data_IF_223023273972
#
_entry.id   IF_223023273972
#
_cell.length_a   1.000
_cell.length_b   1.000
_cell.length_c   1.000
_cell.angle_alpha   90.00
_cell.angle_beta   90.00
_cell.angle_gamma   90.00
#
_symmetry.space_group_name_H-M   'P 1'
#
loop_
_entity.id
_entity.type
_entity.pdbx_description
1 polymer ?
#
# COMPACT_ATOMS: atom_id res chain seq x y z
N UNK A 1 5.98 21.55 39.86
CA UNK A 1 5.03 20.20 39.74
C UNK A 1 3.88 20.62 38.50
N UNK A 2 5.04 19.46 37.90
CA UNK A 2 4.30 19.17 36.24
C UNK A 2 3.30 17.80 36.38
N UNK A 3 2.43 18.15 35.21
CA UNK A 3 1.35 16.97 36.53
C UNK A 3 1.28 15.85 34.67
N UNK A 4 1.72 14.92 35.65
CA UNK A 4 2.25 13.35 35.15
C UNK A 4 0.55 12.80 34.12
N UNK A 5 0.88 12.90 32.57
CA UNK A 5 -0.14 12.59 31.68
C UNK A 5 0.25 11.03 31.65
N UNK A 6 -0.46 10.24 32.17
CA UNK A 6 -0.95 8.97 32.12
C UNK A 6 -1.45 8.41 30.89
N UNK A 7 -0.53 8.51 29.76
CA UNK A 7 -0.63 7.23 28.88
C UNK A 7 -1.07 6.14 29.08
N UNK A 8 -2.54 5.91 28.88
CA UNK A 8 -3.48 5.05 29.16
C UNK A 8 -3.02 3.78 28.23
N UNK A 9 -2.35 2.73 28.47
CA UNK A 9 -2.16 1.62 27.29
C UNK A 9 -3.45 0.93 27.28
N UNK A 10 -3.83 1.50 25.75
CA UNK A 10 -5.19 0.35 25.45
C UNK A 10 -4.76 -1.19 25.60
N UNK A 11 -4.78 -2.04 26.38
CA UNK A 11 -5.31 -3.30 26.41
C UNK A 11 -5.57 -3.64 25.19
N UNK A 12 -5.33 -4.25 24.44
CA UNK A 12 -6.11 -5.08 23.78
C UNK A 12 -6.80 -6.22 24.67
N UNK A 13 -8.26 -6.26 24.28
CA UNK A 13 -9.58 -6.60 25.08
C UNK A 13 -9.35 -8.26 25.48
N UNK A 14 -9.20 -8.70 26.53
CA UNK A 14 -8.40 -10.50 26.45
C UNK A 14 -9.72 -11.01 25.64
N UNK A 15 -11.12 -10.58 25.45
CA UNK A 15 -11.83 -11.16 24.47
C UNK A 15 -11.14 -11.34 23.15
N UNK A 16 -10.13 -10.43 22.28
CA UNK A 16 -9.97 -10.67 21.20
C UNK A 16 -8.59 -11.79 20.57
N UNK A 17 -8.16 -11.09 22.02
CA UNK A 17 -6.52 -12.31 22.23
C UNK A 17 -7.39 -13.22 22.54
N UNK A 18 -8.31 -13.84 23.13
CA UNK A 18 -8.67 -15.36 23.12
C UNK A 18 -9.74 -15.88 22.35
N UNK A 19 -10.09 -15.16 20.92
CA UNK A 19 -10.89 -15.51 19.99
C UNK A 19 -9.16 -15.91 18.64
N UNK A 20 -8.58 -15.42 19.08
CA UNK A 20 -7.50 -15.54 18.23
C UNK A 20 -6.49 -16.77 18.54
N UNK A 21 -6.34 -17.04 20.00
CA UNK A 21 -6.19 -17.95 20.80
C UNK A 21 -6.52 -19.01 21.08
N UNK A 22 -7.73 -19.11 20.50
CA UNK A 22 -9.23 -20.32 20.82
C UNK A 22 -9.31 -21.53 20.25
N UNK A 23 -9.13 -20.85 18.79
CA UNK A 23 -9.45 -21.65 18.03
C UNK A 23 -8.55 -23.07 17.95
N UNK A 24 -7.47 -23.94 18.33
CA UNK A 24 -6.89 -24.70 18.65
C UNK A 24 -8.28 -25.76 19.71
N UNK A 25 -9.36 -26.45 19.17
CA UNK A 25 -9.74 -27.31 19.48
C UNK A 25 -10.90 -27.83 18.56
N UNK A 26 -10.42 -29.04 18.04
CA UNK A 26 -11.05 -30.10 17.91
C UNK A 26 -12.25 -30.06 16.68
N UNK A 27 -11.54 -30.77 15.38
CA UNK A 27 -12.64 -30.77 14.43
C UNK A 27 -12.53 -30.79 12.94
N UNK A 28 -11.94 -32.21 12.80
CA UNK A 28 -11.64 -32.82 11.47
C UNK A 28 -12.60 -32.83 10.45
N UNK A 29 -13.16 -31.60 9.62
CA UNK A 29 -13.79 -31.84 8.17
C UNK A 29 -12.76 -31.48 7.22
N UNK A 30 -12.23 -32.28 6.37
CA UNK A 30 -11.67 -32.05 5.25
C UNK A 30 -12.13 -31.41 4.23
N UNK A 31 -11.79 -30.26 3.91
CA UNK A 31 -12.56 -29.42 2.88
C UNK A 31 -11.28 -28.48 2.69
N UNK A 32 -10.68 -28.47 1.42
CA UNK A 32 -10.06 -27.39 1.14
C UNK A 32 -10.52 -26.42 0.55
N UNK A 33 -11.10 -25.28 1.23
CA UNK A 33 -11.96 -24.18 0.98
C UNK A 33 -10.37 -22.99 0.79
N UNK A 34 -10.61 -23.46 -0.39
CA UNK A 34 -9.74 -22.40 -1.37
C UNK A 34 -10.62 -21.01 -0.59
N UNK A 35 -10.07 -19.67 0.20
CA UNK A 35 -10.57 -18.61 0.48
C UNK A 35 -10.71 -17.78 -1.06
N UNK A 36 -11.89 -18.01 -1.61
CA UNK A 36 -12.37 -17.19 -3.07
C UNK A 36 -12.39 -15.81 -2.22
N UNK A 37 -11.86 -15.05 -2.55
CA UNK A 37 -11.99 -13.33 -2.68
C UNK A 37 -13.50 -13.40 -2.70
N UNK A 38 -14.25 -12.44 -1.65
CA UNK A 38 -15.42 -11.96 -1.88
C UNK A 38 -15.62 -11.42 -3.42
N UNK A 39 -16.61 -12.02 -3.76
CA UNK A 39 -16.60 -11.41 -5.31
C UNK A 39 -17.60 -9.75 -4.59
N UNK A 40 -16.92 -8.82 -5.26
CA UNK A 40 -17.55 -7.94 -5.13
C UNK A 40 -19.21 -8.03 -6.26
N UNK A 41 -20.27 -7.45 -6.16
CA UNK A 41 -21.08 -7.42 -6.15
C UNK A 41 -21.79 -6.96 -7.63
N UNK A 42 -19.81 -6.20 -8.57
CA UNK A 42 -19.80 -6.12 -9.77
C UNK A 42 -18.52 -7.01 -10.25
N UNK A 43 -19.38 -7.76 -11.20
CA UNK A 43 -18.49 -8.88 -11.24
C UNK A 43 -16.74 -8.14 -12.02
N UNK A 44 -15.47 -8.13 -10.83
CA UNK A 44 -14.30 -8.17 -11.49
C UNK A 44 -14.11 -8.37 -13.15
N UNK A 45 -13.96 -7.83 -13.72
CA UNK A 45 -13.77 -8.39 -15.12
C UNK A 45 -12.47 -8.37 -15.22
N UNK A 46 -11.30 -9.34 -15.86
CA UNK A 46 -9.87 -8.91 -16.42
C UNK A 46 -10.20 -8.46 -17.46
N UNK A 47 -9.87 -6.92 -17.50
CA UNK A 47 -9.52 -6.31 -19.02
C UNK A 47 -8.46 -6.38 -19.53
N UNK A 48 -7.50 -6.63 -19.48
CA UNK A 48 -6.09 -6.84 -19.68
C UNK A 48 -5.27 -7.54 -18.66
N UNK A 49 -4.54 -8.74 -19.31
CA UNK A 49 -3.57 -9.73 -18.87
C UNK A 49 -2.17 -10.00 -19.56
N UNK A 50 -1.19 -10.15 -18.76
CA UNK A 50 0.06 -10.78 -18.92
C UNK A 50 0.76 -11.46 -18.10
N UNK A 51 1.89 -11.51 -18.65
CA UNK A 51 3.36 -11.65 -17.13
C UNK A 51 3.01 -10.79 -16.65
N UNK A 52 3.27 -9.60 -16.76
CA UNK A 52 3.24 -8.40 -15.60
C UNK A 52 2.58 -7.99 -14.70
N UNK A 53 1.35 -8.79 -14.98
CA UNK A 53 0.00 -8.76 -14.03
C UNK A 53 -1.04 -8.18 -14.68
N UNK A 54 -2.16 -7.86 -14.46
CA UNK A 54 -3.36 -7.43 -15.14
C UNK A 54 -4.02 -6.23 -14.79
N UNK A 55 -4.98 -5.71 -15.29
CA UNK A 55 -6.06 -5.10 -15.23
C UNK A 55 -7.58 -4.98 -14.84
N UNK A 56 -8.13 -5.20 -13.81
CA UNK A 56 -9.39 -5.35 -13.79
C UNK A 56 -10.45 -4.81 -13.01
N UNK A 57 -11.49 -4.54 -13.80
CA UNK A 57 -12.72 -3.10 -13.82
C UNK A 57 -12.98 -3.26 -12.44
N UNK A 58 -13.13 -1.79 -11.98
CA UNK A 58 -13.55 -1.83 -10.64
C UNK A 58 -14.75 -1.27 -10.83
N UNK A 59 -15.52 -0.70 -11.56
CA UNK A 59 -16.79 0.12 -11.85
C UNK A 59 -15.83 1.10 -12.89
N UNK A 60 -17.29 1.96 -13.71
CA UNK A 60 -17.16 2.66 -14.47
C UNK A 60 -16.31 3.49 -14.72
N UNK A 61 -15.03 3.68 -15.89
CA UNK A 61 -14.11 5.14 -15.97
C UNK A 61 -13.41 4.49 -14.57
N UNK A 62 -13.30 3.05 -14.10
CA UNK A 62 -12.50 2.75 -13.09
C UNK A 62 -11.80 1.28 -12.76
N UNK A 63 -10.02 1.08 -13.19
CA UNK A 63 -9.66 0.04 -13.02
C UNK A 63 -8.53 0.09 -12.24
N UNK A 64 -8.11 -1.13 -11.61
CA UNK A 64 -7.29 -1.99 -10.66
C UNK A 64 -6.28 -2.65 -11.59
N UNK A 65 -4.84 -1.77 -11.60
CA UNK A 65 -3.66 -2.51 -11.86
C UNK A 65 -3.01 -3.52 -10.71
N UNK A 66 -3.45 -4.70 -11.16
CA UNK A 66 -2.89 -5.56 -9.95
C UNK A 66 -1.88 -6.53 -10.74
N UNK A 67 -0.39 -6.18 -10.13
CA UNK A 67 1.06 -6.79 -10.46
C UNK A 67 1.13 -8.24 -10.26
N UNK A 68 2.02 -8.92 -11.21
CA UNK A 68 2.35 -10.22 -10.32
C UNK A 68 2.77 -10.45 -9.79
N UNK A 69 2.43 -11.45 -8.58
CA UNK A 69 2.92 -11.73 -7.54
C UNK A 69 4.34 -11.45 -7.02
N UNK A 70 5.35 -11.15 -6.00
CA UNK A 70 6.16 -10.43 -5.61
C UNK A 70 7.71 -11.77 -5.89
N UNK A 71 6.87 -13.19 -6.38
CA UNK A 71 7.91 -14.48 -6.41
C UNK A 71 7.60 -14.73 -7.40
N UNK A 72 7.69 -13.87 -8.38
CA UNK A 72 7.02 -14.16 -9.83
C UNK A 72 8.78 -13.45 -10.82
N UNK A 73 9.02 -13.78 -11.96
CA UNK A 73 10.25 -13.32 -12.57
C UNK A 73 9.91 -11.66 -13.12
N UNK A 74 8.39 -11.37 -13.05
CA UNK A 74 7.78 -10.88 -13.97
C UNK A 74 7.98 -9.07 -13.32
N UNK A 75 8.63 -7.85 -13.19
CA UNK A 75 8.97 -7.04 -12.15
C UNK A 75 8.48 -5.52 -12.82
N UNK A 76 7.92 -5.91 -13.83
CA UNK A 76 7.67 -4.81 -14.94
C UNK A 76 6.62 -3.83 -14.59
N UNK A 77 5.70 -3.87 -13.75
CA UNK A 77 4.94 -3.15 -12.54
C UNK A 77 5.67 -3.36 -11.55
N UNK A 78 5.28 -4.08 -10.95
CA UNK A 78 5.83 -4.81 -9.25
C UNK A 78 5.01 -3.96 -8.26
N UNK A 79 4.40 -3.25 -8.44
CA UNK A 79 3.08 -2.71 -7.63
C UNK A 79 2.21 -2.51 -8.17
N UNK A 80 1.04 -3.02 -7.35
CA UNK A 80 -0.21 -2.41 -7.82
C UNK A 80 -0.88 -1.03 -7.92
N UNK A 81 -1.54 -0.20 -8.70
CA UNK A 81 -1.74 1.37 -8.96
C UNK A 81 -3.35 1.36 -9.36
N UNK A 82 -3.94 1.85 -10.33
CA UNK A 82 -5.26 2.42 -11.00
C UNK A 82 -5.27 3.08 -11.92
N UNK A 83 -6.20 2.82 -12.50
CA UNK A 83 -6.47 4.12 -13.91
C UNK A 83 -8.26 4.64 -13.67
N UNK A 84 -8.25 5.76 -13.57
CA UNK A 84 -9.56 6.62 -12.85
C UNK A 84 -9.78 7.60 -14.34
N UNK A 85 -11.01 7.00 -15.01
CA UNK A 85 -11.20 8.27 -16.39
C UNK A 85 -12.70 8.90 -15.98
N UNK A 86 -12.08 10.83 -16.03
CA UNK A 86 -13.67 11.43 -16.24
C UNK A 86 -13.76 11.51 -17.49
N UNK A 87 -14.53 12.51 -18.11
CA UNK A 87 -15.04 13.45 -19.24
C UNK A 87 -13.64 14.03 -19.72
N UNK A 88 -12.60 14.86 -18.97
CA UNK A 88 -11.93 15.54 -19.52
C UNK A 88 -10.58 14.97 -19.17
N UNK A 89 -10.26 13.91 -17.96
CA UNK A 89 -9.02 14.11 -17.51
C UNK A 89 -8.72 12.11 -17.15
N UNK A 90 -7.77 11.46 -17.46
CA UNK A 90 -7.03 10.29 -17.02
C UNK A 90 -6.51 10.31 -16.10
N UNK A 91 -6.55 9.98 -14.40
CA UNK A 91 -5.57 9.55 -13.68
C UNK A 91 -4.92 8.42 -13.57
N UNK A 92 -3.91 8.28 -13.65
CA UNK A 92 -3.23 6.84 -13.31
C UNK A 92 -2.78 6.88 -11.98
N UNK A 93 -2.85 6.55 -11.03
CA UNK A 93 -2.14 6.54 -9.51
C UNK A 93 -0.93 4.79 -9.98
N UNK A 94 0.00 5.72 -9.07
CA UNK A 94 1.75 4.84 -9.34
C UNK A 94 1.78 5.13 -10.37
N UNK A 95 3.20 5.40 -10.63
CA UNK A 95 4.39 5.29 -11.32
C UNK A 95 5.10 4.12 -11.68
N UNK A 96 4.75 2.90 -10.65
CA UNK A 96 5.67 1.64 -11.22
C UNK A 96 6.96 1.82 -10.64
N UNK A 97 7.72 0.66 -11.29
CA UNK A 97 9.04 0.06 -10.84
C UNK A 97 10.25 0.86 -11.62
N UNK A 98 9.60 1.48 -13.06
CA UNK A 98 10.60 1.83 -13.97
C UNK A 98 9.45 2.11 -15.30
N UNK A 99 10.24 2.90 -16.09
CA UNK A 99 10.09 3.70 -17.04
C UNK A 99 8.91 2.66 -18.28
N UNK A 100 9.36 1.42 -17.80
CA UNK A 100 8.88 0.31 -19.47
C UNK A 100 7.64 -0.18 -18.37
N UNK A 101 7.27 -0.04 -17.01
CA UNK A 101 5.89 -0.77 -16.71
C UNK A 101 4.90 0.77 -16.65
N UNK A 102 5.33 2.00 -16.53
CA UNK A 102 4.85 3.37 -16.62
C UNK A 102 4.27 3.45 -18.26
N UNK A 103 5.18 3.05 -18.90
CA UNK A 103 4.85 3.29 -20.54
C UNK A 103 3.55 2.12 -20.55
N UNK A 104 3.68 1.05 -20.49
CA UNK A 104 3.04 0.04 -20.44
C UNK A 104 1.54 0.30 -19.81
N UNK A 105 1.29 0.76 -18.69
CA UNK A 105 -0.06 1.15 -17.98
C UNK A 105 -0.75 2.18 -19.15
N UNK A 106 0.42 3.70 -19.12
CA UNK A 106 0.08 4.54 -20.11
C UNK A 106 -0.45 4.16 -21.41
N UNK A 107 -0.47 3.02 -21.65
CA UNK A 107 -0.97 2.47 -23.38
C UNK A 107 -2.20 1.82 -22.74
N UNK A 108 -2.36 1.00 -22.00
CA UNK A 108 -3.33 0.18 -21.56
C UNK A 108 -4.35 1.25 -20.92
N UNK A 109 -4.53 2.62 -20.30
CA UNK A 109 -5.44 3.55 -20.02
C UNK A 109 -5.78 4.45 -21.39
N UNK A 110 -4.64 4.28 -22.06
CA UNK A 110 -5.17 4.56 -23.50
C UNK A 110 -6.37 3.79 -24.83
N UNK A 111 -5.79 2.53 -24.75
CA UNK A 111 -6.70 1.80 -25.08
C UNK A 111 -8.00 0.97 -24.14
N UNK A 112 -8.17 1.68 -22.82
CA UNK A 112 -9.43 1.44 -22.40
C UNK A 112 -10.25 2.59 -21.89
N UNK A 113 -9.26 4.19 -22.65
CA UNK A 113 -10.44 5.51 -22.11
C UNK A 113 -10.37 6.27 -23.30
N UNK A 114 -9.58 5.79 -24.42
CA UNK A 114 -9.02 6.44 -25.76
C UNK A 114 -8.09 7.78 -25.49
N UNK A 115 -7.34 7.85 -24.77
CA UNK A 115 -6.49 9.01 -24.26
C UNK A 115 -5.54 8.74 -23.56
N UNK A 116 -4.39 9.42 -23.43
CA UNK A 116 -3.34 9.45 -22.41
C UNK A 116 -3.51 9.86 -21.23
N UNK A 117 -2.75 9.26 -20.01
CA UNK A 117 -2.94 9.71 -18.82
C UNK A 117 -2.74 11.09 -18.52
N UNK A 118 -3.51 11.86 -17.93
CA UNK A 118 -3.28 14.02 -17.91
C UNK A 118 -2.77 13.51 -16.93
N UNK A 119 -2.66 12.96 -15.94
CA UNK A 119 -2.13 12.88 -13.84
C UNK A 119 -1.75 11.74 -14.10
N UNK A 120 -0.78 11.67 -13.42
CA UNK A 120 -0.28 10.31 -12.76
C UNK A 120 0.06 11.17 -10.96
N UNK A 121 -0.74 10.41 -10.43
CA UNK A 121 -0.68 10.36 -8.43
C UNK A 121 0.68 9.30 -8.03
N UNK A 122 1.53 9.75 -7.30
CA UNK A 122 2.46 8.89 -6.47
C UNK A 122 1.98 8.93 -5.10
N UNK A 123 1.68 7.64 -4.57
CA UNK A 123 1.24 7.92 -3.23
C UNK A 123 2.09 7.80 -2.16
N UNK A 124 3.31 7.07 -2.43
CA UNK A 124 4.92 7.41 -1.37
C UNK A 124 5.91 7.22 -2.10
N UNK A 125 7.03 7.48 -1.77
CA UNK A 125 8.38 7.55 -2.06
C UNK A 125 9.01 6.18 -2.53
N UNK A 126 8.45 5.09 -2.50
CA UNK A 126 9.74 3.77 -2.83
C UNK A 126 9.53 3.47 -4.05
N UNK A 127 10.75 3.10 -4.57
CA UNK A 127 10.89 2.74 -6.39
C UNK A 127 9.57 2.14 -6.90
N UNK A 128 9.30 1.09 -6.39
CA UNK A 128 8.57 0.46 -7.16
C UNK A 128 6.61 1.12 -7.61
N UNK A 129 6.81 2.43 -6.55
CA UNK A 129 6.17 3.03 -6.98
C UNK A 129 6.40 4.36 -7.21
N UNK A 130 7.67 4.51 -7.47
CA UNK A 130 7.92 6.00 -7.82
C UNK A 130 8.79 6.39 -9.01
N UNK A 131 9.61 5.10 -9.40
CA UNK A 131 11.06 4.99 -10.39
C UNK A 131 10.13 5.27 -11.70
N UNK A 132 9.23 4.99 -12.63
CA UNK A 132 8.49 5.02 -13.83
C UNK A 132 8.28 6.45 -14.35
N UNK A 133 8.16 7.83 -13.48
CA UNK A 133 7.38 9.06 -13.72
C UNK A 133 7.94 8.99 -15.51
N UNK A 134 8.87 8.81 -15.87
CA UNK A 134 9.47 9.98 -16.59
C UNK A 134 8.73 8.35 -18.48
N UNK A 135 8.32 7.22 -17.88
CA UNK A 135 7.53 6.33 -19.02
C UNK A 135 5.95 7.33 -19.69
N UNK A 136 5.72 7.73 -18.45
CA UNK A 136 4.26 8.51 -19.14
C UNK A 136 4.37 9.70 -19.84
N UNK A 137 5.67 10.65 -19.81
CA UNK A 137 5.58 11.51 -20.90
C UNK A 137 5.75 11.14 -22.60
N UNK A 138 5.72 11.75 -23.26
CA UNK A 138 6.17 11.91 -24.63
C UNK A 138 6.63 12.99 -25.36
N UNK A 139 7.47 13.17 -26.64
CA UNK A 139 8.34 14.03 -26.98
C UNK A 139 7.08 15.70 -26.79
N UNK A 140 5.70 15.48 -26.96
CA UNK A 140 4.57 16.24 -27.35
C UNK A 140 3.92 16.55 -25.95
N UNK A 141 4.14 15.82 -24.84
CA UNK A 141 3.04 15.58 -24.11
C UNK A 141 3.38 15.22 -22.68
N UNK A 142 3.19 15.81 -21.43
CA UNK A 142 3.72 15.79 -19.99
C UNK A 142 2.46 15.63 -19.01
N UNK A 143 2.27 15.01 -18.58
CA UNK A 143 1.16 14.79 -17.53
C UNK A 143 1.19 15.88 -16.25
N UNK A 144 0.46 16.13 -15.48
CA UNK A 144 0.68 16.51 -14.31
C UNK A 144 1.28 15.69 -13.41
N UNK A 145 1.57 15.44 -12.60
CA UNK A 145 2.33 14.66 -11.50
C UNK A 145 1.88 14.80 -9.96
N UNK A 146 1.31 14.58 -9.52
CA UNK A 146 0.65 14.94 -8.16
C UNK A 146 1.31 13.44 -6.89
N UNK A 147 1.75 14.54 -5.95
CA UNK A 147 2.43 13.75 -4.90
C UNK A 147 2.83 14.77 -3.37
N UNK A 148 3.34 14.50 -2.07
CA UNK A 148 3.29 15.50 -1.37
C UNK A 148 4.84 16.39 -1.49
N UNK A 149 4.95 17.46 -1.02
CA UNK A 149 6.58 17.92 -0.59
C UNK A 149 7.21 16.68 0.12
N UNK A 150 6.68 15.88 0.94
CA UNK A 150 7.45 15.38 1.55
C UNK A 150 7.89 13.69 0.46
N UNK A 151 6.69 13.35 -0.02
CA UNK A 151 6.88 12.60 -0.84
C UNK A 151 8.06 12.56 -2.31
N UNK A 152 8.09 13.96 -2.61
CA UNK A 152 8.70 14.62 -3.44
C UNK A 152 10.80 14.71 -2.74
N UNK A 153 10.85 15.36 -1.58
CA UNK A 153 11.66 15.28 -0.66
C UNK A 153 13.10 13.92 -0.97
N UNK A 154 11.81 12.98 -0.80
CA UNK A 154 12.18 11.61 -0.31
C UNK A 154 13.00 11.24 -1.59
N UNK A 155 11.71 10.85 -2.82
CA UNK A 155 12.48 10.63 -4.17
C UNK A 155 13.52 11.42 -4.43
N UNK A 156 14.20 12.73 -4.60
CA UNK A 156 15.05 13.07 -4.96
C UNK A 156 16.44 12.99 -4.00
N UNK A 157 15.85 12.17 -2.63
CA UNK A 157 17.30 11.68 -1.97
C UNK A 157 17.66 10.43 -2.24
N UNK A 158 16.32 10.01 -2.54
CA UNK A 158 16.56 8.50 -2.69
C UNK A 158 17.89 8.53 -4.61
N UNK A 159 17.40 9.41 -5.57
CA UNK A 159 17.71 9.50 -7.00
C UNK A 159 19.30 9.67 -6.48
N UNK A 160 19.81 10.82 -5.64
CA UNK A 160 20.77 11.67 -5.35
C UNK A 160 21.94 10.47 -5.26
N UNK A 161 21.80 9.22 -4.27
CA UNK A 161 22.42 8.17 -3.94
C UNK A 161 22.43 6.95 -5.13
N UNK A 162 21.69 7.51 -6.29
CA UNK A 162 21.68 6.05 -7.19
C UNK A 162 23.29 6.59 -8.31
N UNK A 163 24.28 5.71 -8.81
CA UNK A 163 25.20 5.82 -9.29
C UNK A 163 25.07 6.22 -10.81
N UNK A 164 23.44 5.54 -11.27
CA UNK A 164 22.91 5.81 -12.01
C UNK A 164 22.29 7.54 -12.50
N UNK A 165 22.95 8.24 -12.99
CA UNK A 165 22.72 9.65 -13.21
C UNK A 165 20.72 9.43 -13.60
N UNK A 166 19.65 10.18 -12.46
CA UNK A 166 18.08 10.67 -13.24
C UNK A 166 18.44 10.88 -14.34
N UNK A 167 17.63 10.34 -15.38
CA UNK A 167 17.17 10.49 -16.29
C UNK A 167 16.65 12.36 -15.64
N UNK A 168 17.54 13.45 -17.20
CA UNK A 168 16.65 14.47 -16.88
C UNK A 168 15.30 15.12 -16.94
N UNK A 169 14.27 14.06 -17.96
CA UNK A 169 13.36 14.31 -18.12
C UNK A 169 12.40 13.90 -16.59
N UNK A 170 12.91 13.13 -15.83
CA UNK A 170 12.53 12.67 -14.55
C UNK A 170 12.33 13.71 -13.50
N UNK A 171 13.55 14.23 -13.59
CA UNK A 171 13.88 16.08 -12.65
C UNK A 171 13.36 16.90 -12.85
N UNK A 172 12.79 16.93 -14.13
CA UNK A 172 12.38 18.30 -14.43
C UNK A 172 10.65 17.92 -14.17
N UNK A 173 10.08 16.68 -14.32
CA UNK A 173 8.94 16.13 -13.78
C UNK A 173 8.86 16.48 -12.48
N UNK A 174 9.54 15.62 -11.51
CA UNK A 174 9.57 16.24 -10.59
C UNK A 174 9.66 17.39 -10.05
N UNK A 175 10.01 18.17 -10.01
CA UNK A 175 10.12 19.75 -9.92
C UNK A 175 8.99 20.61 -10.06
N UNK A 176 8.29 19.91 -11.32
CA UNK A 176 6.75 20.60 -12.08
C UNK A 176 5.74 20.13 -10.95
N UNK A 177 6.14 18.84 -10.23
CA UNK A 177 5.12 18.62 -9.47
C UNK A 177 4.18 19.14 -8.94
N UNK A 178 2.48 18.82 -8.74
CA UNK A 178 1.75 19.42 -8.19
C UNK A 178 1.81 19.03 -6.66
N UNK A 179 1.63 19.77 -5.53
CA UNK A 179 1.86 19.43 -4.71
C UNK A 179 1.08 19.15 -3.40
N UNK A 180 0.15 18.39 -2.85
CA UNK A 180 -0.50 18.13 -1.98
C UNK A 180 -0.40 18.56 -1.04
N UNK A 181 -1.19 19.04 0.03
CA UNK A 181 -1.01 19.56 1.28
C UNK A 181 -1.38 18.61 2.10
N UNK A 182 -0.57 18.24 2.99
CA UNK A 182 0.06 16.83 4.40
C UNK A 182 -1.52 17.44 5.02
N UNK A 183 -2.02 18.41 4.88
CA UNK A 183 -2.91 18.40 6.39
C UNK A 183 -4.28 18.58 5.42
N UNK A 184 -4.62 18.60 4.44
CA UNK A 184 -5.69 18.91 3.30
C UNK A 184 -6.39 17.74 2.52
N UNK A 185 -7.64 17.60 2.58
CA UNK A 185 -8.13 16.42 1.57
C UNK A 185 -8.15 17.24 0.27
N UNK A 186 -7.50 16.59 -0.74
CA UNK A 186 -7.03 17.58 -2.03
C UNK A 186 -8.66 16.32 -2.64
N UNK A 187 -9.90 17.28 -3.41
CA UNK A 187 -10.64 16.90 -4.67
C UNK A 187 -10.24 17.11 -5.63
N UNK A 188 -10.08 16.29 -6.41
CA UNK A 188 -9.49 15.90 -8.04
C UNK A 188 -10.64 15.64 -8.95
N UNK A 189 -11.46 16.82 -9.45
CA UNK A 189 -12.40 16.60 -10.42
C UNK A 189 -11.90 16.35 -12.19
N UNK A 190 -11.95 14.82 -12.27
CA UNK A 190 -11.78 14.47 -13.85
C UNK A 190 -12.72 14.97 -14.73
N UNK A 191 -13.43 15.57 -14.51
CA UNK A 191 -14.80 15.81 -15.45
C UNK A 191 -15.87 15.02 -15.10
N UNK A 192 -16.29 15.66 -14.12
CA UNK A 192 -17.45 14.81 -13.52
C UNK A 192 -17.29 12.95 -12.71
N UNK A 193 -16.29 13.12 -12.89
CA UNK A 193 -15.62 12.30 -11.64
C UNK A 193 -14.63 12.74 -10.52
N UNK A 194 -15.58 12.87 -9.50
CA UNK A 194 -14.56 13.25 -8.49
C UNK A 194 -13.78 12.35 -7.73
N UNK A 195 -12.44 12.43 -7.59
CA UNK A 195 -11.69 11.82 -6.64
C UNK A 195 -11.00 12.08 -5.49
N UNK A 196 -11.18 11.99 -4.14
CA UNK A 196 -10.87 12.64 -2.78
C UNK A 196 -9.06 11.27 -2.63
N UNK A 197 -8.29 12.47 -2.71
CA UNK A 197 -6.45 12.27 -2.51
C UNK A 197 -6.46 12.74 -0.70
N UNK A 198 -6.54 11.49 0.08
CA UNK A 198 -6.12 11.88 1.41
C UNK A 198 -4.70 11.27 1.63
N UNK A 199 -3.81 12.59 2.26
CA UNK A 199 -2.65 12.67 3.17
C UNK A 199 -2.33 11.45 4.29
N UNK A 200 -1.90 10.99 4.14
CA UNK A 200 -1.61 9.86 5.55
C UNK A 200 -0.38 9.71 5.93
N UNK A 201 -0.13 8.84 6.60
CA UNK A 201 1.60 8.25 6.87
C UNK A 201 0.98 6.97 7.73
N UNK A 202 2.45 5.99 8.05
CA UNK A 202 2.23 4.77 8.22
C UNK A 202 2.91 4.13 7.86
N UNK A 203 3.48 3.72 6.19
CA UNK A 203 3.88 2.95 5.51
C UNK A 203 5.69 3.62 5.34
N UNK A 204 4.98 4.89 5.10
CA UNK A 204 6.35 5.70 5.08
C UNK A 204 5.86 7.23 6.01
N UNK A 205 6.78 7.86 6.05
CA UNK A 205 6.61 9.77 6.69
C UNK A 205 5.21 10.42 5.79
N UNK A 206 5.41 10.06 4.97
CA UNK A 206 4.50 10.70 3.68
C UNK A 206 3.55 9.59 3.02
N UNK A 207 2.21 9.17 3.21
CA UNK A 207 1.68 8.68 2.40
C UNK A 207 0.25 9.09 1.97
N UNK A 208 -0.41 8.59 0.81
CA UNK A 208 -1.69 9.75 0.48
C UNK A 208 -2.66 8.09 -0.26
N UNK A 209 -3.90 8.04 0.07
CA UNK A 209 -4.89 7.38 -0.55
C UNK A 209 -5.46 8.10 -1.86
N UNK A 210 -6.05 7.44 -2.86
CA UNK A 210 -7.35 7.66 -3.61
C UNK A 210 -8.53 7.04 -3.57
N UNK A 211 -9.42 8.21 -2.80
CA UNK A 211 -11.14 7.45 -3.01
C UNK A 211 -11.97 7.64 -3.53
N UNK A 212 -12.68 6.66 -3.70
CA UNK A 212 -13.92 7.28 -4.70
C UNK A 212 -15.05 6.53 -3.76
N UNK A 213 -15.01 7.18 -3.22
CA UNK A 213 -16.57 7.11 -1.88
C UNK A 213 -17.91 6.38 -2.47
N UNK A 214 -18.39 7.53 -3.20
CA UNK A 214 -19.93 6.98 -3.95
C UNK A 214 -19.52 5.82 -5.16
N UNK A 215 -18.38 5.08 -5.50
CA UNK A 215 -18.59 3.95 -5.85
C UNK A 215 -17.54 2.78 -4.93
N UNK A 216 -17.36 3.30 -4.03
CA UNK A 216 -16.92 1.94 -3.05
C UNK A 216 -15.77 1.81 -3.51
N UNK A 217 -14.93 2.42 -3.76
CA UNK A 217 -13.13 1.82 -4.63
C UNK A 217 -11.81 2.99 -3.82
N UNK A 218 -11.04 2.27 -3.42
CA UNK A 218 -10.06 3.08 -2.27
C UNK A 218 -8.71 2.08 -2.90
N UNK A 219 -7.86 3.04 -3.25
CA UNK A 219 -6.58 2.67 -3.21
C UNK A 219 -5.56 3.09 -2.67
N UNK A 220 -5.27 2.37 -1.78
CA UNK A 220 -4.29 2.89 -0.83
C UNK A 220 -2.88 2.48 -0.70
N UNK A 221 -2.16 2.09 -1.59
CA UNK A 221 -0.66 2.07 -1.68
C UNK A 221 -0.28 1.11 -0.63
N UNK A 222 0.84 1.32 -0.35
CA UNK A 222 1.68 0.42 0.51
C UNK A 222 1.11 0.46 2.02
N UNK A 223 0.23 1.08 2.40
CA UNK A 223 -0.62 1.47 3.65
C UNK A 223 -1.15 -0.43 3.94
N UNK A 224 -1.86 -0.41 2.51
CA UNK A 224 -2.37 -1.92 2.53
C UNK A 224 -1.41 -2.96 1.81
N UNK A 225 -1.55 -3.90 2.31
CA UNK A 225 -0.75 -5.49 1.40
C UNK A 225 -1.94 -6.38 1.80
N UNK A 226 -2.02 -7.14 0.58
CA UNK A 226 -2.80 -8.16 0.75
C UNK A 226 -2.03 -9.74 0.57
N UNK A 227 -2.70 -10.80 1.37
CA UNK A 227 -1.84 -11.58 1.44
C UNK A 227 -0.38 -11.98 1.14
N UNK A 228 0.57 -11.17 1.79
CA UNK A 228 1.52 -10.74 1.38
C UNK A 228 1.74 -10.03 2.56
N UNK A 229 3.00 -10.44 3.52
CA UNK A 229 3.56 -9.77 5.15
C UNK A 229 4.23 -8.52 4.31
N UNK A 230 3.99 -7.35 4.79
CA UNK A 230 4.34 -5.81 4.43
C UNK A 230 5.90 -5.74 4.94
N UNK A 231 6.52 -4.49 3.96
CA UNK A 231 7.78 -4.13 4.57
C UNK A 231 7.33 -2.98 5.61
N UNK A 232 8.69 -3.54 6.61
CA UNK A 232 8.48 -2.12 7.94
C UNK A 232 9.68 -1.44 7.89
N UNK A 233 10.64 -1.25 6.61
CA UNK A 233 11.18 -0.40 7.09
C UNK A 233 11.50 0.62 7.35
N UNK A 234 10.61 1.43 6.53
CA UNK A 234 10.40 3.18 6.82
C UNK A 234 9.21 3.30 7.60
N UNK A 235 8.72 2.29 8.49
CA UNK A 235 6.88 2.23 8.57
C UNK A 235 7.02 3.24 9.86
N UNK A 236 5.81 3.93 10.24
CA UNK A 236 5.72 4.63 11.46
C UNK A 236 4.70 3.24 12.16
N UNK A 237 4.88 2.31 12.86
CA UNK A 237 4.09 1.63 13.37
C UNK A 237 2.49 2.20 13.76
N UNK A 238 3.14 3.13 14.75
CA UNK A 238 1.16 3.48 15.01
C UNK A 238 0.62 4.05 14.41
N UNK A 239 1.10 4.97 13.59
CA UNK A 239 0.38 5.53 12.33
C UNK A 239 -0.21 4.89 11.74
N UNK A 240 0.57 3.41 11.03
CA UNK A 240 0.11 2.51 10.22
C UNK A 240 -1.25 2.32 10.58
N UNK A 241 -1.14 1.55 12.16
CA UNK A 241 -2.35 0.99 12.99
C UNK A 241 -3.55 1.88 12.70
N UNK A 242 -2.92 3.12 12.97
CA UNK A 242 -4.09 4.24 12.84
C UNK A 242 -4.88 4.78 11.27
N UNK A 243 -3.86 4.52 10.50
CA UNK A 243 -4.31 4.95 8.89
C UNK A 243 -5.32 3.84 8.31
N UNK A 244 -4.63 2.13 8.82
CA UNK A 244 -5.27 1.48 8.04
C UNK A 244 -6.78 1.29 8.81
N UNK A 245 -6.55 1.18 10.47
CA UNK A 245 -7.75 1.40 10.37
C UNK A 245 -9.02 2.27 10.22
N UNK A 246 -8.52 3.70 9.66
CA UNK A 246 -9.22 4.60 9.07
C UNK A 246 -9.52 4.69 7.99
N UNK A 247 -8.98 3.54 7.21
CA UNK A 247 -9.55 3.15 5.63
C UNK A 247 -10.57 2.34 5.89
N UNK A 248 -10.94 2.01 6.83
CA UNK A 248 -11.86 0.28 7.32
C UNK A 248 -13.88 1.71 6.49
N UNK A 249 -14.02 0.72 5.37
CA UNK A 249 -15.76 1.34 5.51
C UNK A 249 -16.88 0.59 5.42
N UNK A 250 -17.48 0.53 4.78
CA UNK A 250 -18.83 -0.77 4.80
C UNK A 250 -18.32 -2.09 3.30
N UNK A 251 -18.97 -2.99 4.00
CA UNK A 251 -18.92 -4.39 3.74
C UNK A 251 -18.68 -4.32 1.64
N UNK A 252 -19.16 -3.51 1.01
CA UNK A 252 -19.03 -3.08 -0.20
C UNK A 252 -17.61 -2.34 -1.34
N UNK A 253 -16.43 -2.36 -0.31
CA UNK A 253 -15.95 -1.76 -0.76
C UNK A 253 -15.23 -2.57 -1.06
N UNK A 254 -14.03 -1.94 -2.56
CA UNK A 254 -12.81 -2.47 -3.14
C UNK A 254 -11.68 -1.81 -2.78
N UNK A 255 -10.80 -2.15 -2.01
CA UNK A 255 -9.57 -1.77 -1.57
C UNK A 255 -8.33 -2.25 -2.45
N UNK A 256 -7.99 -1.28 -3.28
CA UNK A 256 -6.39 -1.51 -3.87
C UNK A 256 -5.39 -1.67 -3.21
N UNK A 257 -4.65 -2.56 -3.01
CA UNK A 257 -3.71 -2.46 -1.69
C UNK A 257 -2.30 -2.26 -2.71
N UNK A 258 -1.28 -1.58 -2.50
CA UNK A 258 0.08 -1.55 -2.63
C UNK A 258 0.84 -2.96 -3.92
N UNK A 259 0.49 -4.16 -2.83
CA UNK A 259 1.17 -5.07 -3.37
C UNK A 259 -0.15 -6.52 -2.88
N UNK A 260 -0.04 -7.71 -3.64
CA UNK A 260 -1.25 -8.75 -3.47
C UNK A 260 -2.48 -8.24 -4.21
N UNK A 261 -3.58 -9.47 -4.15
CA UNK A 261 -4.97 -9.09 -4.89
C UNK A 261 -5.48 -8.11 -4.50
N UNK A 262 -6.61 -7.83 -5.12
CA UNK A 262 -7.54 -6.84 -4.31
C UNK A 262 -8.42 -7.49 -2.79
N UNK A 263 -8.71 -6.28 -2.26
CA UNK A 263 -9.12 -6.81 -1.23
C UNK A 263 -10.32 -6.62 -0.79
N UNK A 264 -10.81 -6.95 0.29
CA UNK A 264 -12.27 -6.48 0.90
C UNK A 264 -12.01 -6.01 2.25
N UNK A 265 -12.74 -5.37 3.05
CA UNK A 265 -13.10 -4.88 4.49
C UNK A 265 -12.50 -5.74 5.28
N UNK A 266 -12.67 -7.37 4.75
CA UNK A 266 -12.76 -8.11 5.96
C UNK A 266 -11.30 -8.76 5.61
N UNK A 267 -10.16 -8.01 4.91
CA UNK A 267 -8.67 -8.45 4.36
C UNK A 267 -7.86 -7.29 5.30
N UNK A 268 -8.61 -6.03 4.95
CA UNK A 268 -8.33 -4.93 5.54
C UNK A 268 -8.59 -5.02 7.05
N UNK A 269 -9.35 -5.72 7.43
CA UNK A 269 -9.37 -6.11 9.45
C UNK A 269 -8.15 -7.18 9.31
N UNK A 270 -7.67 -8.51 8.47
CA UNK A 270 -6.98 -9.40 9.07
C UNK A 270 -5.82 -8.16 8.63
N UNK A 271 -5.39 -7.50 7.96
CA UNK A 271 -4.00 -6.46 7.43
C UNK A 271 -3.89 -6.19 9.22
N UNK A 272 -4.73 -5.12 9.60
CA UNK A 272 -4.85 -4.42 10.78
C UNK A 272 -4.54 -5.41 12.17
N UNK A 273 -5.39 -6.77 12.30
CA UNK A 273 -5.03 -7.72 13.24
C UNK A 273 -3.29 -8.37 12.85
N UNK A 274 -2.73 -8.41 12.10
CA UNK A 274 -1.49 -8.50 11.58
C UNK A 274 -0.47 -7.38 12.36
N UNK A 275 -0.81 -5.82 12.46
CA UNK A 275 -0.12 -4.89 12.59
C UNK A 275 0.07 -5.42 14.26
N UNK A 276 -1.31 -5.58 14.76
CA UNK A 276 -0.96 -5.71 16.46
C UNK A 276 -0.63 -7.22 16.90
N UNK A 277 -0.70 -7.96 16.00
CA UNK A 277 0.49 -8.80 16.27
C UNK A 277 1.74 -8.54 16.36
N UNK A 278 2.01 -7.69 15.62
CA UNK A 278 3.64 -7.71 15.13
C UNK A 278 3.79 -6.95 16.84
N UNK A 279 3.09 -5.89 16.71
CA UNK A 279 3.44 -4.90 17.98
C UNK A 279 3.05 -5.87 19.42
N UNK A 280 2.24 -6.63 19.44
CA UNK A 280 2.18 -7.86 20.57
C UNK A 280 3.49 -7.93 20.76
N UNK A 281 3.71 -8.71 19.73
CA UNK A 281 5.58 -9.72 19.56
C UNK A 281 6.19 -9.17 20.30
N UNK A 282 6.54 -8.02 19.68
CA UNK A 282 7.47 -6.49 20.30
C UNK A 282 7.72 -6.23 20.99
N UNK A 283 6.66 -5.60 21.54
CA UNK A 283 6.19 -4.90 23.45
C UNK A 283 6.64 -6.73 24.17
N UNK A 284 6.61 -8.29 23.96
CA UNK A 284 6.78 -8.76 24.50
C UNK A 284 8.15 -9.30 24.44
N UNK A 285 8.69 -8.78 23.58
CA UNK A 285 10.08 -9.26 23.45
C UNK A 285 10.93 -7.94 24.41
N UNK A 286 10.47 -7.03 24.37
CA UNK A 286 11.19 -5.81 24.85
C UNK A 286 11.20 -6.22 26.38
N UNK A 287 9.76 -6.51 27.04
CA UNK A 287 9.40 -6.86 28.28
C UNK A 287 10.80 -8.21 28.70
N UNK A 288 11.35 -8.95 27.66
CA UNK A 288 12.20 -9.89 28.19
C UNK A 288 13.41 -9.59 27.58
N UNK A 289 13.66 -8.40 27.07
CA UNK A 289 15.39 -8.05 27.27
C UNK A 289 15.52 -8.66 26.06
N UNK A 290 15.11 -8.99 24.76
CA UNK A 290 15.57 -10.02 23.58
C UNK A 290 15.39 -9.42 22.67
N UNK A 291 16.85 -9.42 21.54
CA UNK A 291 16.42 -8.66 20.37
C UNK A 291 15.55 -8.92 19.39
N UNK A 292 15.31 -7.75 18.36
CA UNK A 292 14.41 -8.24 17.07
C UNK A 292 14.47 -9.28 16.59
N UNK A 293 16.04 -9.61 16.01
CA UNK A 293 16.31 -11.19 15.64
C UNK A 293 15.83 -11.98 16.72
N UNK A 294 16.01 -12.33 17.48
CA UNK A 294 16.01 -13.43 18.77
C UNK A 294 14.51 -13.51 18.81
N UNK A 295 13.45 -12.00 18.74
CA UNK A 295 12.02 -12.38 18.68
C UNK A 295 11.47 -12.67 17.58
N UNK A 296 11.93 -12.36 16.52
CA UNK A 296 11.65 -12.57 14.95
C UNK A 296 11.98 -14.46 14.43
N UNK A 297 12.98 -14.73 15.51
CA UNK A 297 13.03 -16.59 15.52
C UNK A 297 11.67 -17.02 16.01
N UNK A 298 11.92 -16.49 17.05
CA UNK A 298 10.66 -17.33 17.55
C UNK A 298 9.03 -16.67 16.95
N UNK A 299 8.89 -15.66 16.42
CA UNK A 299 7.99 -14.78 15.93
C UNK A 299 7.04 -15.90 14.59
N UNK A 300 5.44 -16.16 14.48
CA UNK A 300 4.99 -16.93 14.10
C UNK A 300 3.56 -16.60 13.73
N UNK A 301 3.00 -16.44 12.31
CA UNK A 301 2.04 -16.08 11.79
C UNK A 301 1.09 -17.04 12.06
N UNK A 302 -0.50 -16.76 12.89
CA UNK A 302 -1.38 -17.48 13.50
C UNK A 302 -2.34 -17.59 12.09
N UNK A 303 -2.95 -19.11 12.30
CA UNK A 303 -3.93 -18.55 11.46
C UNK A 303 -5.01 -17.60 11.10
N UNK A 304 -5.84 -17.36 9.84
CA UNK A 304 -5.28 -17.57 8.72
C UNK A 304 -4.59 -16.82 8.27
N UNK A 305 -3.25 -15.99 8.61
CA UNK A 305 -2.01 -15.24 8.02
C UNK A 305 -1.17 -16.17 7.98
N UNK A 306 -0.86 -17.40 8.57
CA UNK A 306 0.01 -18.50 8.24
C UNK A 306 0.87 -18.75 7.08
N UNK A 307 -0.23 -18.19 6.03
CA UNK A 307 -0.04 -18.39 4.03
C UNK A 307 0.15 -17.25 3.95
N UNK A 308 0.54 -16.49 4.40
CA UNK A 308 1.16 -15.07 3.96
C UNK A 308 2.12 -15.15 3.42
N UNK A 309 2.31 -14.84 1.89
CA UNK A 309 3.78 -14.86 1.03
C UNK A 309 4.71 -13.73 2.06
N UNK A 310 5.80 -14.29 2.50
CA UNK A 310 7.08 -13.66 3.26
C UNK A 310 8.06 -13.45 1.81
N UNK A 311 7.91 -12.16 1.71
CA UNK A 311 8.82 -11.46 0.10
C UNK A 311 10.23 -11.92 1.19
N UNK A 312 10.77 -11.51 1.93
CA UNK A 312 12.05 -11.51 2.51
C UNK A 312 12.12 -12.02 3.87
N UNK A 313 13.21 -13.51 4.32
CA UNK A 313 13.46 -13.78 5.89
C UNK A 313 13.32 -12.69 6.69
N UNK A 314 13.77 -11.73 6.45
CA UNK A 314 14.05 -10.71 7.99
C UNK A 314 12.74 -10.06 8.16
N UNK A 315 11.89 -10.28 6.95
CA UNK A 315 10.73 -9.10 7.07
C UNK A 315 10.01 -9.22 8.87
N UNK A 316 10.04 -10.14 9.31
CA UNK A 316 9.77 -10.29 11.03
C UNK A 316 10.48 -9.30 11.69
N UNK A 317 11.80 -9.62 11.79
CA UNK A 317 12.65 -9.11 12.18
C UNK A 317 12.63 -7.53 11.59
N UNK A 318 12.65 -6.87 10.78
CA UNK A 318 12.95 -5.60 10.21
C UNK A 318 11.17 -5.02 11.30
N UNK A 319 10.13 -6.35 11.13
CA UNK A 319 8.53 -5.60 11.46
C UNK A 319 8.74 -4.98 13.23
N UNK A 320 9.34 -5.99 13.69
CA UNK A 320 9.77 -5.81 15.20
C UNK A 320 10.44 -4.34 15.19
N UNK A 321 11.44 -4.67 14.86
CA UNK A 321 12.64 -3.67 15.02
C UNK A 321 12.52 -2.66 14.82
N UNK A 322 11.50 -1.95 13.70
CA UNK A 322 10.52 -0.88 13.40
C UNK A 322 9.48 -0.64 15.02
N UNK A 323 9.21 -1.27 15.71
CA UNK A 323 8.42 -1.05 16.57
C UNK A 323 9.33 -0.56 18.08
N UNK A 324 10.51 -1.48 17.89
CA UNK A 324 11.49 -1.05 18.83
C UNK A 324 12.45 0.11 18.88
N UNK A 325 12.25 0.45 17.59
CA UNK A 325 12.55 1.97 17.17
C UNK A 325 11.64 3.10 17.71
N UNK A 326 10.01 3.37 17.24
CA UNK A 326 9.12 3.55 17.87
C UNK A 326 8.89 3.60 19.48
N UNK A 327 9.41 2.75 20.35
CA UNK A 327 9.47 3.02 21.15
C UNK A 327 10.49 2.96 22.36
N UNK A 328 11.56 3.67 21.00
CA UNK A 328 12.62 4.05 21.80
C UNK A 328 13.99 3.44 22.45
N UNK A 329 13.84 1.91 22.38
CA UNK A 329 14.46 1.07 22.41
C UNK A 329 15.93 0.62 21.55
N UNK A 330 17.20 1.13 21.81
CA UNK A 330 18.48 0.61 20.98
C UNK A 330 18.13 -0.49 20.40
N UNK A 331 18.21 -0.82 19.24
CA UNK A 331 18.48 -1.88 18.51
C UNK A 331 19.82 -2.58 19.27
N UNK A 332 19.89 -2.97 20.49
CA UNK A 332 21.13 -3.89 20.54
C UNK A 332 21.44 -4.70 19.80
N UNK A 333 22.84 -4.39 19.41
CA UNK A 333 23.31 -5.49 17.74
C UNK A 333 23.74 -6.85 18.28
#
# INVERSE_FOLDING_TARGET
MIPSTHLAARALSRRRFMQLAGASGLGLLTGAARLQAASHKGESSIVADGTWGRIERLGEGIWGVVSTPLDHDDWTTLCNGGIVAGKDRVLVIESFAGPGGARLVAEQARELTGRWPTDVLITHYHGDHANGLEGFATEDFRPGIWMTATTRKLILGADEKREDSADPLRGELLEAANLIDPEEILQLDLGGTAVKIHPRRGHTASDVTVELEELGVVFCGDLIWNLIFPNFRDTLPTALAESVRSLRREAETAYVPGHGPLASDADVTLFADLIDLVEVAARRSIDKGISAAQAAAEFRLPQPLEDWHLFRDNYFEVAIGSWYKELGIGLAG
#
